data_IF_032482176193
#
_entry.id   IF_032482176193
#
_cell.length_a   1.000
_cell.length_b   1.000
_cell.length_c   1.000
_cell.angle_alpha   90.00
_cell.angle_beta   90.00
_cell.angle_gamma   90.00
#
_symmetry.space_group_name_H-M   'P 1'
#
loop_
_entity.id
_entity.type
_entity.pdbx_description
1 polymer ?
#
# COMPACT_ATOMS: atom_id res chain seq x y z
N UNK A 1 0.79 -8.28 -27.21
CA UNK A 1 -0.29 -8.85 -27.63
C UNK A 1 -1.19 -8.58 -27.87
N UNK A 2 -1.80 -7.94 -28.96
CA UNK A 2 -3.05 -7.19 -29.15
C UNK A 2 -4.27 -8.37 -29.54
N UNK A 3 -5.67 -8.14 -28.45
CA UNK A 3 -6.82 -8.64 -29.21
C UNK A 3 -7.67 -7.51 -29.43
N UNK A 4 -7.68 -8.23 -30.65
CA UNK A 4 -8.35 -7.45 -31.58
C UNK A 4 -10.16 -8.07 -31.44
N UNK A 5 -10.97 -7.16 -30.48
CA UNK A 5 -12.83 -7.59 -30.40
C UNK A 5 -13.46 -7.56 -31.95
N UNK A 6 -13.75 -8.07 -32.47
CA UNK A 6 -15.10 -7.95 -33.56
C UNK A 6 -16.19 -8.10 -33.26
N UNK A 7 -17.24 -7.19 -33.26
CA UNK A 7 -18.59 -7.10 -32.42
C UNK A 7 -18.98 -8.04 -33.64
N UNK A 8 -19.80 -8.74 -32.84
CA UNK A 8 -20.90 -9.79 -33.35
C UNK A 8 -22.20 -9.00 -33.44
N UNK A 9 -22.71 -9.33 -34.90
CA UNK A 9 -23.90 -8.42 -35.14
C UNK A 9 -25.20 -8.86 -34.19
N UNK A 10 -25.96 -8.00 -33.19
CA UNK A 10 -26.49 -8.33 -32.86
C UNK A 10 -27.87 -8.29 -32.84
N UNK A 11 -28.96 -9.16 -32.87
CA UNK A 11 -29.84 -9.50 -33.10
C UNK A 11 -31.10 -9.29 -31.86
N UNK A 12 -31.92 -8.33 -32.02
CA UNK A 12 -32.77 -7.99 -30.87
C UNK A 12 -33.73 -8.89 -30.85
N UNK A 13 -33.73 -10.10 -30.22
CA UNK A 13 -35.28 -10.66 -29.48
C UNK A 13 -35.60 -9.52 -28.78
N UNK A 14 -37.01 -9.16 -28.92
CA UNK A 14 -37.22 -8.21 -27.91
C UNK A 14 -37.94 -9.27 -26.62
N UNK A 15 -37.51 -8.78 -25.44
CA UNK A 15 -37.68 -9.91 -24.22
C UNK A 15 -36.45 -10.95 -23.97
N UNK A 16 -35.05 -9.57 -23.54
CA UNK A 16 -34.06 -10.21 -22.98
C UNK A 16 -33.95 -9.05 -22.58
N UNK A 17 -33.84 -9.52 -21.13
CA UNK A 17 -33.22 -8.52 -19.86
C UNK A 17 -31.03 -8.61 -20.03
N UNK A 18 -31.02 -9.72 -20.82
CA UNK A 18 -29.33 -9.23 -20.61
C UNK A 18 -28.73 -8.66 -21.65
N UNK A 19 -28.34 -7.56 -20.91
CA UNK A 19 -27.94 -6.59 -22.05
C UNK A 19 -26.35 -6.96 -22.51
N UNK A 20 -25.34 -7.05 -23.32
CA UNK A 20 -24.01 -7.09 -23.82
C UNK A 20 -22.87 -6.30 -23.11
N UNK A 21 -21.63 -6.79 -22.83
CA UNK A 21 -20.47 -6.33 -21.98
C UNK A 21 -20.53 -4.59 -23.00
N UNK A 22 -20.68 -3.38 -22.28
CA UNK A 22 -20.21 -2.38 -23.15
C UNK A 22 -18.61 -1.83 -22.75
N UNK A 23 -17.96 -0.77 -23.60
CA UNK A 23 -16.74 0.07 -23.51
C UNK A 23 -17.02 0.25 -21.38
N UNK A 24 -17.80 1.06 -21.42
CA UNK A 24 -18.18 1.79 -19.96
C UNK A 24 -18.04 1.03 -18.74
N UNK A 25 -18.73 -0.67 -18.95
CA UNK A 25 -18.46 -1.52 -18.18
C UNK A 25 -16.90 -1.78 -17.94
N UNK A 26 -16.22 -1.84 -18.95
CA UNK A 26 -14.80 -1.97 -19.31
C UNK A 26 -13.74 -1.49 -18.39
N UNK A 27 -14.10 0.24 -19.08
CA UNK A 27 -13.27 0.88 -18.70
C UNK A 27 -13.25 1.29 -17.06
N UNK A 28 -14.43 1.45 -16.59
CA UNK A 28 -14.80 1.56 -15.13
C UNK A 28 -14.66 0.05 -14.26
N UNK A 29 -13.99 -0.72 -15.15
CA UNK A 29 -13.64 -1.85 -14.11
C UNK A 29 -14.93 -2.59 -13.22
N UNK A 30 -16.17 -2.49 -13.96
CA UNK A 30 -17.42 -3.49 -13.42
C UNK A 30 -17.35 -4.50 -12.73
N UNK A 31 -16.29 -5.41 -13.30
CA UNK A 31 -15.91 -6.35 -13.05
C UNK A 31 -14.84 -6.87 -12.85
N UNK A 32 -14.08 -6.00 -12.27
CA UNK A 32 -12.81 -6.11 -11.69
C UNK A 32 -13.08 -6.88 -10.32
N UNK A 33 -12.17 -8.21 -10.21
CA UNK A 33 -11.75 -8.85 -9.21
C UNK A 33 -11.07 -8.37 -7.94
N UNK A 34 -11.63 -8.81 -7.02
CA UNK A 34 -10.58 -8.37 -5.53
C UNK A 34 -9.55 -9.04 -5.56
N UNK A 35 -8.31 -9.05 -4.83
CA UNK A 35 -7.66 -9.90 -4.39
C UNK A 35 -7.20 -9.69 -3.11
N UNK A 36 -6.30 -10.81 -2.26
CA UNK A 36 -6.20 -10.45 -1.00
C UNK A 36 -5.07 -11.60 -1.11
N UNK A 37 -3.85 -10.35 -0.64
CA UNK A 37 -2.23 -10.88 -0.79
C UNK A 37 -2.18 -10.66 1.25
N UNK A 38 -1.54 -11.59 2.14
CA UNK A 38 -1.39 -11.05 3.68
C UNK A 38 -0.31 -10.61 3.31
N UNK A 39 -0.08 -9.26 4.20
CA UNK A 39 1.06 -8.66 4.56
C UNK A 39 1.87 -9.42 5.50
N UNK A 40 2.56 -10.00 5.47
CA UNK A 40 3.32 -10.81 6.49
C UNK A 40 4.60 -10.15 7.21
N UNK A 41 3.91 -10.48 8.57
CA UNK A 41 5.23 -9.53 9.79
C UNK A 41 5.67 -10.97 10.53
N UNK A 42 5.02 -12.03 10.41
CA UNK A 42 5.40 -13.23 11.67
C UNK A 42 5.03 -14.54 10.62
N UNK A 43 5.28 -15.34 10.95
CA UNK A 43 4.68 -16.54 10.93
C UNK A 43 3.34 -17.15 11.21
N UNK A 44 2.73 -16.16 11.87
CA UNK A 44 1.45 -16.62 12.14
C UNK A 44 0.37 -15.10 12.09
N UNK A 45 1.12 -13.91 11.48
CA UNK A 45 0.55 -11.99 11.39
C UNK A 45 0.94 -12.07 10.35
N UNK A 46 -0.46 -11.06 10.16
CA UNK A 46 -0.22 -10.82 9.02
C UNK A 46 -0.29 -9.40 8.97
N UNK A 47 -0.34 -7.85 8.15
CA UNK A 47 -1.00 -6.37 7.85
C UNK A 47 -2.26 -6.46 7.00
N UNK A 48 -3.06 -6.56 7.06
CA UNK A 48 -4.10 -5.35 6.07
C UNK A 48 -4.63 -4.49 6.24
N UNK A 49 -5.21 -3.71 5.16
CA UNK A 49 -5.95 -2.70 5.50
C UNK A 49 -7.62 -2.97 5.56
N UNK A 50 -8.17 -1.97 6.44
CA UNK A 50 -9.73 -2.77 6.73
C UNK A 50 -10.29 -1.49 6.28
N UNK A 51 -11.42 -1.98 5.50
CA UNK A 51 -12.93 -1.47 4.83
C UNK A 51 -13.08 0.14 5.82
N UNK A 52 -12.71 0.53 6.79
CA UNK A 52 -12.24 1.76 7.21
C UNK A 52 -11.13 2.35 7.08
N UNK A 53 -9.91 1.76 6.04
CA UNK A 53 -8.80 2.41 5.51
C UNK A 53 -7.41 2.46 7.23
N UNK A 54 -8.54 1.70 8.50
CA UNK A 54 -7.37 1.49 9.55
C UNK A 54 -6.28 0.59 9.04
N UNK A 55 -5.18 0.51 9.59
CA UNK A 55 -4.38 -0.74 9.78
C UNK A 55 -4.35 -1.28 10.63
N UNK A 56 -4.78 -2.69 10.20
CA UNK A 56 -5.34 -4.11 10.89
C UNK A 56 -3.87 -4.85 10.81
N UNK A 57 -3.42 -5.85 12.25
CA UNK A 57 -2.80 -6.76 12.32
C UNK A 57 -3.52 -7.96 13.01
N UNK A 58 -3.30 -8.70 12.33
CA UNK A 58 -4.32 -10.24 12.76
C UNK A 58 -3.47 -11.25 12.66
N UNK A 59 -3.89 -11.93 14.18
CA UNK A 59 -3.23 -13.20 14.35
C UNK A 59 -4.25 -14.05 14.08
N UNK A 60 -3.35 -15.31 12.91
CA UNK A 60 -4.63 -16.30 12.58
C UNK A 60 -4.10 -17.83 13.59
N UNK A 61 -3.63 -17.74 14.47
CA UNK A 61 -3.63 -18.67 15.54
C UNK A 61 -4.67 -17.91 16.79
N UNK A 62 -4.40 -16.98 17.03
CA UNK A 62 -5.27 -16.76 18.25
C UNK A 62 -6.85 -16.12 17.49
N UNK A 63 -7.04 -16.05 16.22
CA UNK A 63 -8.33 -14.91 15.80
C UNK A 63 -8.13 -13.79 16.06
N UNK A 64 -7.60 -12.91 16.67
CA UNK A 64 -7.70 -11.69 17.57
C UNK A 64 -6.88 -10.63 16.74
N UNK A 65 -7.74 -9.54 16.43
CA UNK A 65 -7.28 -8.72 15.18
C UNK A 65 -7.00 -7.06 16.25
N UNK A 66 -5.75 -6.34 15.85
CA UNK A 66 -5.62 -5.21 16.56
C UNK A 66 -5.30 -3.88 15.38
N UNK A 67 -5.72 -3.11 15.72
CA UNK A 67 -5.65 -1.73 14.66
C UNK A 67 -4.12 -1.13 15.26
N UNK A 68 -3.25 -1.08 14.29
CA UNK A 68 -1.93 -0.57 14.61
C UNK A 68 -1.84 0.88 14.31
N UNK A 69 -2.80 1.25 12.96
CA UNK A 69 -2.62 2.40 12.83
C UNK A 69 -3.55 3.00 12.01
N UNK A 70 -4.15 3.92 13.06
CA UNK A 70 -5.36 4.49 12.45
C UNK A 70 -5.75 5.36 10.96
N UNK A 71 -6.80 5.07 10.41
CA UNK A 71 -7.21 5.87 9.19
C UNK A 71 -6.65 7.76 9.07
N UNK A 72 -7.05 8.42 10.35
CA UNK A 72 -7.00 9.79 10.71
C UNK A 72 -5.16 10.06 10.72
N UNK A 73 -4.31 9.00 11.35
CA UNK A 73 -2.70 9.00 11.09
C UNK A 73 -2.33 8.72 9.68
N UNK A 74 -3.01 7.86 8.85
CA UNK A 74 -2.83 7.60 7.43
C UNK A 74 -2.98 9.29 6.75
N UNK A 75 -4.12 9.62 6.81
CA UNK A 75 -4.55 10.75 6.17
C UNK A 75 -4.01 12.58 6.67
N UNK A 76 -3.47 11.90 7.97
CA UNK A 76 -2.90 13.25 8.47
C UNK A 76 -1.76 13.84 7.45
N UNK A 77 -1.01 13.10 6.86
CA UNK A 77 0.34 12.77 5.73
C UNK A 77 -0.25 12.67 4.71
N UNK A 78 -1.76 12.50 4.27
CA UNK A 78 -1.54 11.73 2.87
C UNK A 78 -0.89 10.55 2.27
N UNK A 79 -0.74 9.53 3.17
CA UNK A 79 -0.05 8.62 2.72
C UNK A 79 -1.06 7.53 2.43
N UNK A 80 -0.24 7.12 0.74
CA UNK A 80 -0.83 6.01 -0.03
C UNK A 80 -0.30 4.44 0.50
N UNK A 81 0.78 4.44 0.76
CA UNK A 81 1.08 2.88 1.36
C UNK A 81 1.86 3.18 2.74
N UNK A 82 2.51 1.90 3.30
CA UNK A 82 3.05 2.02 4.79
C UNK A 82 3.81 0.68 4.72
N UNK A 83 4.65 0.99 5.60
CA UNK A 83 5.65 -0.49 6.16
C UNK A 83 6.19 -0.68 7.72
N UNK A 84 5.99 -1.66 8.29
CA UNK A 84 6.09 -1.98 9.61
C UNK A 84 7.79 -2.22 9.92
N UNK A 85 8.38 -1.67 10.82
CA UNK A 85 9.64 -2.16 11.39
C UNK A 85 9.45 -3.59 11.53
N UNK A 86 10.41 -4.42 11.60
CA UNK A 86 10.89 -5.76 12.15
C UNK A 86 10.32 -5.80 13.99
N UNK A 87 10.91 -4.79 14.26
CA UNK A 87 10.78 -4.69 15.76
C UNK A 87 9.23 -4.07 16.03
N UNK A 88 8.24 -3.99 15.12
CA UNK A 88 7.20 -3.01 15.59
C UNK A 88 7.20 -1.60 16.32
N UNK A 89 8.25 -1.36 16.08
CA UNK A 89 8.04 -0.13 17.11
C UNK A 89 7.79 1.04 16.29
N UNK A 90 8.43 1.05 14.72
CA UNK A 90 8.27 2.39 13.96
C UNK A 90 7.40 1.58 12.94
N UNK A 91 6.49 2.76 12.10
CA UNK A 91 6.33 2.27 10.39
C UNK A 91 6.36 3.72 9.92
N UNK A 92 6.87 3.62 8.63
CA UNK A 92 7.07 4.16 7.86
C UNK A 92 5.66 4.52 6.81
N UNK A 93 5.64 5.62 6.57
CA UNK A 93 4.01 5.71 5.98
C UNK A 93 4.99 7.10 4.68
N UNK A 94 4.19 6.34 3.43
CA UNK A 94 4.51 6.89 2.30
C UNK A 94 3.96 7.61 1.24
N UNK A 95 4.15 8.81 1.07
CA UNK A 95 3.43 10.08 0.44
C UNK A 95 3.64 10.89 -0.73
N UNK A 96 2.87 11.61 -0.70
CA UNK A 96 3.58 12.43 -2.49
C UNK A 96 3.80 10.99 -3.55
N UNK A 97 3.12 10.14 -4.04
CA UNK A 97 3.79 9.33 -4.93
C UNK A 97 4.33 9.83 -6.34
N UNK A 98 5.17 9.63 -6.68
CA UNK A 98 5.66 10.26 -7.82
C UNK A 98 6.21 8.88 -9.11
N UNK A 99 5.30 8.54 -10.08
CA UNK A 99 5.65 7.27 -10.99
C UNK A 99 6.87 7.62 -11.92
N UNK A 100 7.88 7.04 -11.86
CA UNK A 100 9.00 7.01 -13.23
C UNK A 100 8.80 6.00 -14.30
N UNK A 101 8.88 4.40 -13.74
CA UNK A 101 9.00 3.31 -14.94
C UNK A 101 7.98 2.58 -13.83
N UNK A 102 8.23 1.17 -14.54
CA UNK A 102 7.11 -0.06 -14.11
C UNK A 102 7.12 0.00 -12.75
N UNK A 103 8.34 -0.45 -12.09
CA UNK A 103 8.83 -0.67 -10.55
C UNK A 103 9.41 0.59 -10.05
N UNK A 104 9.85 1.55 -11.02
CA UNK A 104 10.47 2.98 -10.00
C UNK A 104 9.47 3.57 -9.89
N UNK A 105 9.82 4.31 -8.44
CA UNK A 105 9.15 5.62 -8.10
C UNK A 105 9.65 6.42 -7.35
N UNK A 106 9.25 7.64 -6.63
CA UNK A 106 10.07 8.62 -5.54
C UNK A 106 8.57 8.69 -4.66
N UNK A 107 9.12 8.70 -3.65
CA UNK A 107 7.63 9.45 -2.65
C UNK A 107 8.91 10.41 -1.92
N UNK A 108 7.67 10.88 -0.44
CA UNK A 108 8.45 11.45 0.52
C UNK A 108 7.73 10.36 1.78
N UNK A 109 8.66 9.98 2.73
CA UNK A 109 9.07 9.20 3.79
C UNK A 109 8.51 9.83 5.12
N UNK A 110 7.32 9.59 5.64
CA UNK A 110 7.20 10.05 7.19
C UNK A 110 7.09 8.69 8.10
N UNK A 111 8.45 8.86 9.35
CA UNK A 111 8.13 7.80 10.32
C UNK A 111 7.36 8.11 11.22
N UNK A 112 7.18 7.27 11.73
CA UNK A 112 6.12 7.60 12.95
C UNK A 112 6.70 5.96 14.31
N UNK A 113 6.20 6.25 15.30
CA UNK A 113 6.41 5.91 16.04
C UNK A 113 4.85 5.07 17.24
N UNK A 114 5.31 3.97 17.46
CA UNK A 114 4.01 3.22 17.48
C UNK A 114 3.78 3.16 19.31
N UNK A 115 4.67 3.33 19.57
CA UNK A 115 4.85 3.43 21.15
C UNK A 115 4.72 5.06 21.42
N UNK A 116 5.15 5.78 21.06
CA UNK A 116 4.74 6.81 21.22
C UNK A 116 3.63 7.79 20.59
N UNK A 117 3.14 7.28 19.71
CA UNK A 117 1.98 7.83 19.11
C UNK A 117 2.32 9.18 18.60
N UNK A 118 3.36 9.52 17.95
CA UNK A 118 3.96 10.78 17.28
C UNK A 118 5.05 10.06 16.28
N UNK A 119 4.93 11.50 15.16
CA UNK A 119 5.97 11.38 14.44
C UNK A 119 7.65 11.25 15.04
N UNK A 120 8.09 11.00 13.96
CA UNK A 120 9.68 11.22 14.10
C UNK A 120 10.21 12.64 13.80
N UNK A 121 10.59 13.47 14.81
CA UNK A 121 10.65 14.60 14.50
C UNK A 121 12.38 15.61 14.58
N UNK A 122 12.95 15.01 14.77
CA UNK A 122 14.60 15.08 14.95
C UNK A 122 15.06 15.01 13.56
N UNK A 123 14.72 13.63 12.82
CA UNK A 123 15.88 14.02 11.42
C UNK A 123 14.95 13.36 10.67
N UNK A 124 14.48 14.53 9.90
CA UNK A 124 13.39 14.53 8.71
C UNK A 124 14.62 13.57 7.14
N UNK A 125 13.45 12.53 6.88
CA UNK A 125 14.22 12.19 6.05
C UNK A 125 13.79 13.20 4.54
N UNK A 126 14.96 12.83 3.56
CA UNK A 126 15.46 14.15 2.42
C UNK A 126 14.09 13.43 1.36
N UNK A 127 13.71 14.71 0.27
CA UNK A 127 12.33 14.58 -0.20
C UNK A 127 13.11 15.01 -1.77
N UNK A 128 12.92 14.37 -2.86
CA UNK A 128 11.88 13.30 -2.91
C UNK A 128 13.19 11.65 -2.56
N UNK A 129 12.60 10.44 -2.19
CA UNK A 129 13.11 9.51 -1.69
C UNK A 129 13.28 8.45 -3.42
N UNK A 130 14.17 7.55 -3.27
CA UNK A 130 13.47 6.85 -4.79
C UNK A 130 13.56 5.39 -4.11
N UNK A 131 13.75 5.12 -3.26
CA UNK A 131 13.70 3.45 -2.62
C UNK A 131 13.80 3.74 -0.66
N UNK A 132 12.98 3.26 -0.17
CA UNK A 132 13.27 3.32 1.05
C UNK A 132 12.61 1.61 1.71
N UNK A 133 13.47 1.19 2.73
CA UNK A 133 12.88 -0.29 3.00
C UNK A 133 13.83 -0.38 4.47
N UNK A 134 12.89 -1.18 5.46
CA UNK A 134 13.45 -1.35 6.73
C UNK A 134 14.48 -2.47 6.67
N UNK A 135 15.33 -2.72 7.76
CA UNK A 135 16.10 -3.70 7.67
C UNK A 135 15.40 -4.78 8.56
N UNK A 136 15.67 -6.21 8.13
CA UNK A 136 15.22 -7.63 7.76
C UNK A 136 15.12 -7.56 9.59
N UNK A 137 15.94 -7.44 10.56
CA UNK A 137 16.02 -7.02 12.03
C UNK A 137 16.13 -5.72 12.73
N UNK A 138 15.44 -5.34 13.39
CA UNK A 138 15.32 -3.90 14.35
C UNK A 138 14.64 -3.03 13.43
N UNK A 139 14.59 -1.96 13.62
CA UNK A 139 14.46 -0.89 13.36
C UNK A 139 16.02 -0.27 12.77
N UNK A 140 16.41 -0.35 12.24
CA UNK A 140 17.14 0.23 10.54
C UNK A 140 16.55 0.53 9.61
N UNK A 141 17.08 1.71 9.16
CA UNK A 141 16.40 1.81 7.68
C UNK A 141 17.55 2.57 6.53
N UNK A 142 17.18 1.75 5.16
CA UNK A 142 18.28 1.76 4.24
C UNK A 142 17.47 2.74 2.89
N UNK A 143 18.14 3.88 2.92
CA UNK A 143 17.39 4.65 1.87
C UNK A 143 18.33 5.30 0.83
N UNK A 144 17.63 5.64 -0.53
CA UNK A 144 18.38 6.05 -1.62
C UNK A 144 17.77 7.43 -1.98
N UNK A 145 18.47 8.31 -2.11
CA UNK A 145 18.52 9.37 -2.51
C UNK A 145 19.95 10.23 -3.02
N UNK A 146 19.13 10.81 -4.79
CA UNK A 146 19.98 11.27 -5.06
C UNK A 146 21.01 10.30 -5.92
N UNK A 147 20.43 9.34 -6.38
CA UNK A 147 21.02 7.55 -6.87
C UNK A 147 22.21 7.30 -5.53
N UNK A 148 22.80 8.08 -4.40
CA UNK A 148 23.24 7.32 -3.34
C UNK A 148 22.61 6.58 -2.39
N UNK A 149 23.31 5.77 -1.85
CA UNK A 149 22.95 5.05 -0.83
C UNK A 149 23.01 5.42 0.45
N UNK A 150 22.09 5.34 1.50
CA UNK A 150 22.11 6.31 3.13
C UNK A 150 21.93 4.73 4.10
N UNK A 151 22.14 4.61 4.90
CA UNK A 151 21.74 4.01 6.13
C UNK A 151 21.61 5.20 7.37
N UNK A 152 20.69 4.77 7.96
CA UNK A 152 20.40 4.81 9.43
C UNK A 152 20.40 3.99 10.33
N UNK A 153 20.74 4.04 11.62
CA UNK A 153 21.00 3.27 12.65
C UNK A 153 19.50 3.09 13.56
N UNK A 154 19.12 4.53 13.58
CA UNK A 154 17.92 4.98 14.07
C UNK A 154 16.69 5.59 13.32
N UNK A 155 15.63 5.69 13.11
CA UNK A 155 14.54 6.85 12.47
C UNK A 155 15.35 8.00 13.09
#
# INVERSE_FOLDING_TARGET
>A
MCIVLRPSRVHNSEENTMRALTLKDILNGTFSYKTFFPNWISGQEYLHQSADNNIVLYNIETGQSYTILSNRTMKSVNASNYGLSPDRQFVYLESDYSKLWRYSYTATYYIYDLSNGEFVRGNELPRPIQYLCWSPVGSKLAYVYQNNIYLKQRP
#
